data_IF_676781072569
#
_entry.id   IF_676781072569
#
_cell.length_a   1.000
_cell.length_b   1.000
_cell.length_c   1.000
_cell.angle_alpha   90.00
_cell.angle_beta   90.00
_cell.angle_gamma   90.00
#
_symmetry.space_group_name_H-M   'P 1'
#
loop_
_entity.id
_entity.type
_entity.pdbx_description
1 polymer ?
#
# COMPACT_ATOMS: atom_id res chain seq x y z
N UNK A 1 57.22 11.38 15.54
CA UNK A 1 56.91 12.85 14.74
C UNK A 1 55.67 12.68 14.78
N UNK A 2 54.62 12.44 15.68
CA UNK A 2 53.91 13.59 16.48
C UNK A 2 53.17 14.69 15.53
N UNK A 3 52.12 14.92 15.31
CA UNK A 3 50.80 16.05 15.22
C UNK A 3 49.94 15.36 14.81
N UNK A 4 48.58 15.54 15.22
CA UNK A 4 47.32 16.27 15.51
C UNK A 4 46.76 16.91 14.66
N UNK A 5 45.19 16.49 14.93
CA UNK A 5 44.38 17.11 14.52
C UNK A 5 43.12 16.13 15.41
N UNK A 6 42.98 16.92 16.44
CA UNK A 6 42.02 18.42 16.55
C UNK A 6 41.05 17.53 17.41
N UNK A 7 39.99 17.40 18.30
CA UNK A 7 39.09 17.22 19.03
C UNK A 7 38.51 18.31 18.94
N UNK A 8 37.08 18.68 18.25
CA UNK A 8 36.16 19.88 18.84
C UNK A 8 34.59 19.27 18.01
N UNK A 9 34.15 18.38 18.90
CA UNK A 9 32.53 18.23 18.18
C UNK A 9 32.44 17.73 19.89
N UNK A 10 31.52 18.97 20.27
CA UNK A 10 30.87 19.14 21.87
C UNK A 10 29.35 18.95 21.48
N UNK A 11 28.56 17.84 21.46
CA UNK A 11 27.77 17.58 22.87
C UNK A 11 26.60 18.06 22.25
N UNK A 12 25.81 17.15 21.05
CA UNK A 12 24.45 17.12 20.68
C UNK A 12 23.70 15.81 21.49
N UNK A 13 22.70 15.96 21.52
CA UNK A 13 21.71 14.91 22.80
C UNK A 13 21.62 13.54 21.18
N UNK A 14 22.53 12.52 22.11
CA UNK A 14 22.15 11.32 21.40
C UNK A 14 20.86 10.60 21.91
N UNK A 15 20.22 10.21 20.76
CA UNK A 15 19.11 9.28 20.75
C UNK A 15 19.50 7.36 20.69
N UNK A 16 20.09 7.25 21.67
CA UNK A 16 20.70 6.26 21.84
C UNK A 16 19.74 4.69 21.55
N UNK A 17 20.43 3.94 20.89
CA UNK A 17 19.81 2.98 20.44
C UNK A 17 20.40 2.12 19.25
N UNK A 18 20.14 2.87 18.20
CA UNK A 18 20.01 2.30 16.54
C UNK A 18 21.07 2.84 15.64
N UNK A 19 21.70 3.82 16.02
CA UNK A 19 22.95 3.88 15.19
C UNK A 19 24.72 2.87 15.60
N UNK A 20 24.37 2.24 17.16
CA UNK A 20 25.33 1.33 16.95
C UNK A 20 25.13 0.38 16.20
N UNK A 21 24.29 -0.13 16.18
CA UNK A 21 23.76 -1.31 15.74
C UNK A 21 23.79 -1.40 14.17
N UNK A 22 23.77 -0.46 13.45
CA UNK A 22 23.85 -0.51 12.22
C UNK A 22 25.40 -0.27 11.74
N UNK A 23 25.94 0.50 12.30
CA UNK A 23 27.56 0.68 12.62
C UNK A 23 28.11 -0.40 12.43
N UNK A 24 27.81 -1.45 13.86
CA UNK A 24 28.38 -2.82 13.88
C UNK A 24 27.87 -3.76 12.25
N UNK A 25 26.73 -3.56 11.92
CA UNK A 25 26.41 -4.28 10.49
C UNK A 25 27.00 -3.89 9.44
N UNK A 26 27.82 -2.97 9.58
CA UNK A 26 27.81 -2.07 8.30
C UNK A 26 30.10 -2.45 8.24
N UNK A 27 30.18 -2.26 9.90
CA UNK A 27 31.49 -3.01 10.08
C UNK A 27 31.81 -4.61 9.80
N UNK A 28 30.96 -5.42 10.03
CA UNK A 28 30.96 -6.60 9.82
C UNK A 28 30.97 -6.79 7.91
N UNK A 29 30.31 -6.30 7.44
CA UNK A 29 30.21 -6.24 5.85
C UNK A 29 31.69 -5.91 5.30
N UNK A 30 32.17 -4.99 5.96
CA UNK A 30 34.03 -4.18 5.40
C UNK A 30 34.57 -5.32 5.99
N UNK A 31 34.36 -5.69 7.11
CA UNK A 31 35.57 -6.70 8.18
C UNK A 31 35.48 -8.54 6.86
N UNK A 32 33.54 -8.52 6.15
CA UNK A 32 33.55 -9.76 5.50
C UNK A 32 32.99 -10.88 6.44
N UNK A 33 32.74 -10.67 7.41
CA UNK A 33 32.01 -11.88 8.22
C UNK A 33 31.11 -11.48 8.00
N UNK A 34 30.08 -10.25 7.43
CA UNK A 34 28.84 -10.13 6.95
C UNK A 34 28.27 -10.45 5.27
N UNK A 35 27.74 -11.23 4.77
CA UNK A 35 27.37 -10.93 3.41
C UNK A 35 26.82 -10.14 3.19
N UNK A 36 26.45 -9.24 2.10
CA UNK A 36 25.65 -8.44 1.73
C UNK A 36 24.41 -8.21 2.06
N UNK A 37 23.59 -9.61 1.23
CA UNK A 37 22.33 -10.29 1.49
C UNK A 37 22.17 -10.25 3.03
N UNK A 38 23.04 -10.65 3.94
CA UNK A 38 22.77 -10.52 5.51
C UNK A 38 22.63 -9.65 5.99
N UNK A 39 23.87 -8.19 5.82
CA UNK A 39 23.53 -7.10 5.99
C UNK A 39 22.11 -6.25 6.15
N UNK A 40 21.76 -6.61 4.58
CA UNK A 40 20.07 -6.61 3.83
C UNK A 40 19.30 -6.86 4.66
N UNK A 41 19.17 -8.01 4.89
CA UNK A 41 18.14 -8.92 5.87
C UNK A 41 18.36 -8.17 7.30
N UNK A 42 19.40 -8.01 8.04
CA UNK A 42 19.59 -7.42 9.30
C UNK A 42 19.08 -5.95 9.56
N UNK A 43 19.53 -5.33 8.89
CA UNK A 43 18.92 -3.61 8.77
C UNK A 43 17.38 -3.42 8.40
N UNK A 44 16.79 -4.49 7.89
CA UNK A 44 15.38 -4.97 7.36
C UNK A 44 14.58 -4.78 8.92
N UNK A 45 15.22 -5.16 9.89
CA UNK A 45 14.92 -5.52 11.12
C UNK A 45 14.69 -4.61 12.17
N UNK A 46 15.72 -3.41 12.31
CA UNK A 46 16.10 -2.50 12.74
C UNK A 46 15.05 -1.63 12.79
N UNK A 47 14.27 -1.31 11.56
CA UNK A 47 13.38 -0.47 11.13
C UNK A 47 11.83 -0.31 11.36
N UNK A 48 11.43 -0.68 12.62
CA UNK A 48 10.11 -0.26 13.19
C UNK A 48 10.19 0.77 13.72
N UNK A 49 9.05 1.69 13.24
CA UNK A 49 9.28 2.88 14.02
C UNK A 49 7.88 2.87 14.93
N UNK A 50 7.97 3.08 16.32
CA UNK A 50 6.88 3.23 17.03
C UNK A 50 5.98 4.80 17.39
N UNK A 51 5.00 4.80 17.26
CA UNK A 51 4.09 5.90 17.19
C UNK A 51 3.48 5.50 18.89
N UNK A 52 3.62 6.13 19.71
CA UNK A 52 3.38 5.70 20.56
C UNK A 52 2.68 4.54 21.28
N UNK A 53 1.82 4.46 22.05
CA UNK A 53 1.26 3.06 22.49
C UNK A 53 0.59 2.30 21.48
N UNK A 54 0.39 3.20 20.64
CA UNK A 54 -1.37 3.15 19.90
C UNK A 54 -0.80 2.36 18.41
N UNK A 55 0.53 2.67 18.22
CA UNK A 55 1.03 1.43 16.64
C UNK A 55 2.11 1.50 16.43
N UNK A 56 3.01 0.35 16.38
CA UNK A 56 4.23 -0.08 15.08
C UNK A 56 4.15 0.24 14.12
N UNK A 57 4.32 1.07 13.44
CA UNK A 57 4.21 1.68 12.20
C UNK A 57 5.57 0.88 11.05
N UNK A 58 5.38 -0.15 10.14
CA UNK A 58 6.44 -0.75 9.49
C UNK A 58 6.89 0.41 8.01
N UNK A 59 7.01 1.58 8.44
CA UNK A 59 7.59 2.50 7.36
C UNK A 59 8.32 2.57 5.97
N UNK A 60 9.31 1.52 6.50
CA UNK A 60 10.23 1.07 5.50
C UNK A 60 10.09 -0.27 4.42
N UNK A 61 8.35 -1.11 4.81
CA UNK A 61 8.07 -2.04 3.91
C UNK A 61 7.99 -1.69 2.50
N UNK A 62 8.00 -0.65 1.59
CA UNK A 62 9.00 -0.25 0.77
C UNK A 62 10.30 -0.84 0.09
N UNK A 63 10.75 -0.91 1.40
CA UNK A 63 13.03 -0.83 0.96
C UNK A 63 12.83 -2.30 1.48
N UNK A 64 11.89 -3.07 1.69
CA UNK A 64 11.94 -4.61 2.08
C UNK A 64 11.13 -5.75 1.08
N UNK A 65 10.59 -5.26 0.77
CA UNK A 65 9.27 -6.07 0.04
C UNK A 65 8.81 -5.44 -1.19
N UNK A 66 9.31 -3.82 -1.55
CA UNK A 66 8.91 -3.17 -3.06
C UNK A 66 6.98 -2.68 -2.51
N UNK A 67 6.61 -3.23 -1.32
CA UNK A 67 5.34 -2.85 -1.21
C UNK A 67 4.88 -1.58 -0.40
N UNK A 68 4.22 -0.80 -0.62
CA UNK A 68 3.68 -0.03 0.42
C UNK A 68 2.91 0.52 1.86
N UNK A 69 3.06 1.07 2.13
CA UNK A 69 2.06 0.76 3.84
C UNK A 69 0.84 1.42 3.69
N UNK A 70 0.08 0.60 3.65
CA UNK A 70 -1.64 1.19 3.82
C UNK A 70 -2.34 1.34 5.14
N UNK A 71 -2.93 2.25 5.06
CA UNK A 71 -3.45 2.44 6.28
C UNK A 71 -5.12 1.93 6.30
N UNK A 72 -4.97 1.38 6.97
CA UNK A 72 -6.42 1.03 6.96
C UNK A 72 -7.57 1.80 7.98
N UNK A 73 -8.31 2.20 7.49
CA UNK A 73 -9.07 3.33 8.39
C UNK A 73 -10.14 3.09 9.75
N UNK A 74 -10.82 2.24 9.08
CA UNK A 74 -11.85 1.23 9.75
C UNK A 74 -11.21 1.03 11.28
N UNK A 75 -12.26 1.49 12.43
CA UNK A 75 -11.44 1.40 13.82
C UNK A 75 -10.04 2.04 14.54
N UNK A 76 -9.88 3.39 13.26
CA UNK A 76 -8.71 3.92 13.93
C UNK A 76 -9.34 5.31 14.64
N UNK A 77 -9.14 5.71 15.73
CA UNK A 77 -9.81 7.10 16.14
C UNK A 77 -9.25 8.02 15.17
N UNK A 78 -10.04 9.33 15.45
CA UNK A 78 -9.84 10.16 14.30
C UNK A 78 -8.14 11.17 14.30
N UNK A 79 -8.24 10.75 15.75
CA UNK A 79 -6.59 11.70 15.97
C UNK A 79 -5.51 10.59 15.68
N UNK A 80 -5.60 9.37 15.96
CA UNK A 80 -4.84 8.29 15.72
C UNK A 80 -4.83 8.45 14.25
N UNK A 81 -5.91 8.24 13.56
CA UNK A 81 -5.83 8.78 11.78
C UNK A 81 -4.80 9.57 11.57
N UNK A 82 -5.15 10.86 12.40
CA UNK A 82 -4.65 11.54 11.36
C UNK A 82 -2.73 11.94 11.85
N UNK A 83 -2.70 11.42 13.15
CA UNK A 83 -1.14 11.29 13.50
C UNK A 83 -0.61 10.46 12.66
N UNK A 84 -1.21 9.48 12.07
CA UNK A 84 -0.76 8.36 11.59
C UNK A 84 0.00 8.94 10.63
N UNK A 85 -1.43 9.61 9.33
CA UNK A 85 -0.91 9.81 8.46
C UNK A 85 -0.13 11.21 8.32
N UNK A 86 -0.16 12.50 9.00
CA UNK A 86 1.13 12.85 9.25
C UNK A 86 2.62 12.55 9.40
N UNK A 87 2.60 10.99 10.24
CA UNK A 87 3.70 10.88 10.21
C UNK A 87 4.39 10.41 8.61
N UNK A 88 3.91 9.38 8.36
CA UNK A 88 3.88 8.70 6.71
C UNK A 88 4.15 10.48 5.48
N UNK A 89 3.59 11.39 5.83
CA UNK A 89 4.16 12.56 5.07
C UNK A 89 5.12 12.87 5.56
N UNK A 90 5.31 12.93 6.85
CA UNK A 90 7.05 13.42 7.23
C UNK A 90 7.86 13.15 6.64
N UNK A 91 7.89 11.24 6.48
CA UNK A 91 8.66 10.69 6.43
C UNK A 91 8.89 9.80 5.43
N UNK A 92 7.53 9.57 4.22
CA UNK A 92 7.70 9.23 2.86
C UNK A 92 7.40 9.95 2.05
N UNK A 93 6.50 11.19 2.15
CA UNK A 93 5.98 12.57 1.28
C UNK A 93 4.78 11.56 1.25
N UNK A 94 4.13 10.41 1.00
CA UNK A 94 3.00 9.75 0.98
C UNK A 94 2.52 9.23 1.69
N UNK A 95 1.30 9.15 2.21
CA UNK A 95 0.20 8.10 2.92
C UNK A 95 -1.15 7.84 2.11
N UNK A 96 -1.46 6.14 2.11
CA UNK A 96 -2.40 5.77 1.89
C UNK A 96 -2.80 5.64 2.80
N UNK A 97 -4.52 5.60 2.44
CA UNK A 97 -5.55 5.31 3.15
C UNK A 97 -6.75 4.12 2.47
N UNK A 98 -7.16 3.35 2.89
CA UNK A 98 -8.01 2.57 2.69
C UNK A 98 -9.56 2.60 3.56
N UNK A 99 -10.62 2.41 2.71
CA UNK A 99 -11.79 2.52 3.64
C UNK A 99 -12.11 3.40 4.51
N UNK A 100 -12.15 4.97 4.01
CA UNK A 100 -11.96 6.20 4.48
C UNK A 100 -13.48 6.88 3.86
N UNK A 101 -14.08 7.22 5.15
CA UNK A 101 -15.63 7.68 4.79
C UNK A 101 -15.44 9.21 4.27
N UNK A 102 -16.05 9.52 3.95
CA UNK A 102 -15.99 10.69 3.19
C UNK A 102 -15.60 11.94 4.46
N UNK A 103 -16.59 12.07 5.12
CA UNK A 103 -16.50 13.22 6.42
C UNK A 103 -15.14 12.76 7.20
N UNK A 104 -14.64 11.74 7.31
CA UNK A 104 -13.20 11.38 7.90
C UNK A 104 -11.99 11.83 7.10
N UNK A 105 -12.27 11.83 5.59
CA UNK A 105 -11.39 12.47 4.36
C UNK A 105 -11.29 13.89 4.21
N UNK A 106 -12.51 14.66 4.93
CA UNK A 106 -12.58 16.05 4.88
C UNK A 106 -11.68 16.45 6.11
N UNK A 107 -12.58 15.64 7.33
CA UNK A 107 -11.26 15.72 8.29
C UNK A 107 -9.95 15.67 8.42
N UNK A 108 -9.52 14.56 7.78
CA UNK A 108 -7.81 14.89 7.59
C UNK A 108 -7.41 16.08 6.74
N UNK A 109 -7.98 16.19 5.36
CA UNK A 109 -8.34 17.10 4.72
C UNK A 109 -7.65 18.78 5.44
N UNK A 110 -8.61 18.91 6.58
CA UNK A 110 -8.54 20.29 7.20
C UNK A 110 -7.36 20.49 8.28
N UNK A 111 -7.27 19.53 8.92
CA UNK A 111 -5.97 19.40 10.07
C UNK A 111 -5.08 18.88 9.40
N UNK A 112 -4.73 18.65 7.89
CA UNK A 112 -3.24 18.95 7.48
C UNK A 112 -3.00 20.13 6.84
N UNK A 113 -3.83 20.82 6.17
CA UNK A 113 -3.95 21.80 5.83
C UNK A 113 -4.18 23.09 6.89
N UNK A 114 -4.79 22.77 7.83
CA UNK A 114 -4.92 24.05 8.89
C UNK A 114 -4.11 24.42 9.95
N UNK A 115 -3.41 23.09 10.02
CA UNK A 115 -2.12 22.94 11.06
C UNK A 115 -2.85 22.91 12.36
N UNK A 116 -2.37 22.40 13.48
CA UNK A 116 -2.97 21.89 14.20
C UNK A 116 -2.73 22.52 15.46
N UNK A 117 -3.96 23.46 15.45
CA UNK A 117 -4.38 24.23 16.57
C UNK A 117 -4.98 23.86 18.15
N UNK A 118 -4.84 22.43 17.96
CA UNK A 118 -5.83 21.72 18.84
C UNK A 118 -4.99 20.77 19.95
N UNK A 119 -3.30 21.11 20.06
CA UNK A 119 -2.55 20.54 20.78
C UNK A 119 -2.37 21.42 22.00
N UNK A 120 -3.57 21.94 22.45
CA UNK A 120 -3.10 22.27 24.13
C UNK A 120 -2.13 21.35 25.12
N UNK A 121 -1.14 21.52 24.90
CA UNK A 121 -0.02 20.58 26.04
C UNK A 121 1.12 20.97 26.33
N UNK A 122 1.56 22.26 26.95
CA UNK A 122 3.20 22.25 27.06
C UNK A 122 4.25 22.10 25.57
N UNK A 123 4.52 23.53 25.19
CA UNK A 123 5.14 24.22 23.75
C UNK A 123 6.41 23.34 24.52
N UNK A 124 7.07 22.90 23.65
CA UNK A 124 8.74 22.70 23.57
C UNK A 124 8.81 23.40 22.52
N UNK A 125 9.14 24.30 22.72
CA UNK A 125 9.88 25.61 21.20
C UNK A 125 11.50 24.96 20.96
N UNK A 126 10.69 24.66 19.93
CA UNK A 126 11.93 24.27 19.05
C UNK A 126 11.69 23.70 17.61
N UNK A 127 10.11 23.49 17.42
CA UNK A 127 10.16 22.41 15.60
C UNK A 127 8.75 22.93 15.15
N UNK A 128 7.87 23.93 15.66
CA UNK A 128 7.05 24.50 14.90
C UNK A 128 6.37 24.88 13.51
N UNK A 129 7.19 25.83 13.60
CA UNK A 129 7.24 26.90 12.26
C UNK A 129 8.22 25.39 10.73
N UNK A 130 8.33 24.45 11.30
CA UNK A 130 9.39 23.80 10.34
C UNK A 130 8.26 22.61 10.00
N UNK A 131 7.75 22.42 10.65
CA UNK A 131 6.38 21.59 10.15
C UNK A 131 4.94 22.29 9.54
N UNK A 132 4.96 23.45 9.98
CA UNK A 132 3.75 23.69 8.72
C UNK A 132 4.14 23.71 7.45
N UNK A 133 5.06 24.54 7.37
CA UNK A 133 5.53 24.46 6.06
C UNK A 133 6.20 23.56 5.34
N UNK A 134 5.96 22.13 5.73
CA UNK A 134 6.39 20.89 5.14
C UNK A 134 4.93 20.25 4.66
N UNK A 135 3.66 20.74 5.09
CA UNK A 135 2.57 20.38 4.81
C UNK A 135 1.68 21.37 3.80
N UNK A 136 2.58 22.19 3.48
CA UNK A 136 2.01 23.19 2.43
C UNK A 136 1.93 22.35 0.90
N UNK A 137 1.13 22.60 0.16
CA UNK A 137 0.89 21.89 -1.02
C UNK A 137 0.65 20.68 -1.27
N UNK A 138 -0.03 19.88 -0.11
CA UNK A 138 -0.16 18.46 -0.43
C UNK A 138 -1.72 18.88 -1.10
N UNK A 139 -1.22 17.03 -2.12
CA UNK A 139 -2.54 16.97 -3.42
C UNK A 139 -3.38 15.84 -2.40
N UNK A 140 -4.01 15.73 -2.41
CA UNK A 140 -5.03 15.23 -1.54
C UNK A 140 -5.89 14.56 -3.27
N UNK A 141 -5.74 13.04 -3.26
CA UNK A 141 -6.51 12.47 -4.47
C UNK A 141 -7.42 11.69 -3.46
N UNK A 142 -8.55 11.74 -3.37
CA UNK A 142 -9.49 11.06 -2.68
C UNK A 142 -10.62 10.33 -3.81
N UNK A 143 -11.07 9.50 -3.75
CA UNK A 143 -12.22 8.75 -4.54
C UNK A 143 -13.15 8.11 -3.16
N UNK A 144 -14.27 8.83 -3.21
CA UNK A 144 -15.42 8.90 -2.36
C UNK A 144 -16.33 7.42 -2.04
N UNK A 145 -16.18 7.30 -3.91
CA UNK A 145 -17.19 5.85 -4.31
C UNK A 145 -16.18 4.54 -3.84
N UNK A 146 -14.95 4.72 -4.09
CA UNK A 146 -14.21 3.54 -3.36
C UNK A 146 -13.22 4.03 -1.86
N UNK A 147 -13.58 5.13 -1.06
CA UNK A 147 -13.33 5.31 -0.46
C UNK A 147 -11.61 5.13 -0.21
N UNK A 148 -10.99 5.48 -0.76
CA UNK A 148 -9.61 5.71 -0.86
C UNK A 148 -8.76 6.56 -1.05
N UNK A 149 -8.01 6.93 -0.28
CA UNK A 149 -7.37 8.64 -0.30
C UNK A 149 -5.55 7.97 -0.89
N UNK A 150 -5.29 9.17 -1.71
CA UNK A 150 -3.67 8.95 -1.46
C UNK A 150 -3.68 10.69 -1.57
N UNK A 151 -2.14 10.52 -0.21
CA UNK A 151 -2.25 11.97 -0.22
C UNK A 151 -0.83 11.81 -0.41
N UNK A 152 0.20 13.20 -1.02
CA UNK A 152 1.39 13.57 -1.22
C UNK A 152 1.67 14.87 -1.03
N UNK A 153 3.01 15.10 -0.92
CA UNK A 153 3.54 16.51 -0.65
C UNK A 153 3.98 16.89 -1.60
N UNK A 154 4.41 18.13 -1.95
CA UNK A 154 4.79 18.57 -3.33
C UNK A 154 6.33 17.92 -4.08
N UNK A 155 6.62 17.38 -3.25
CA UNK A 155 8.03 17.09 -3.53
C UNK A 155 7.94 15.53 -3.70
N UNK A 156 6.78 14.78 -3.79
CA UNK A 156 6.90 13.56 -3.56
C UNK A 156 6.91 12.88 -5.37
N UNK A 157 7.92 12.27 -5.30
CA UNK A 157 7.73 11.89 -6.58
C UNK A 157 7.52 10.75 -7.15
N UNK A 158 6.60 10.07 -7.70
CA UNK A 158 5.75 8.90 -7.85
C UNK A 158 7.05 7.84 -8.86
N UNK A 159 6.38 6.27 -8.12
CA UNK A 159 7.78 5.17 -9.16
C UNK A 159 7.82 5.22 -10.32
N UNK A 160 8.53 5.22 -10.95
CA UNK A 160 8.87 4.49 -12.24
C UNK A 160 7.66 3.57 -12.61
N UNK A 161 7.01 4.12 -13.79
CA UNK A 161 5.78 3.27 -14.02
C UNK A 161 6.88 1.97 -14.83
N UNK A 162 6.71 0.24 -14.31
CA UNK A 162 6.88 -0.94 -14.70
C UNK A 162 6.32 -2.24 -14.59
N UNK A 163 5.68 -2.58 -15.25
CA UNK A 163 4.80 -3.62 -15.63
C UNK A 163 3.28 -2.88 -15.64
N UNK A 164 2.28 -3.97 -16.25
CA UNK A 164 0.81 -3.60 -16.16
C UNK A 164 0.29 -4.54 -15.38
N UNK A 165 -0.89 -4.13 -14.74
CA UNK A 165 -1.94 -5.15 -14.39
C UNK A 165 -3.10 -4.84 -14.67
N UNK A 166 -3.97 -5.98 -15.26
CA UNK A 166 -5.56 -5.68 -15.82
C UNK A 166 -6.16 -6.14 -14.31
N UNK A 167 -7.41 -5.06 -14.25
CA UNK A 167 -8.49 -5.25 -12.83
C UNK A 167 -9.73 -5.34 -13.27
N UNK A 168 -10.65 -6.50 -12.93
CA UNK A 168 -11.39 -6.40 -13.01
C UNK A 168 -12.65 -6.87 -12.02
N UNK A 169 -13.36 -6.36 -12.36
CA UNK A 169 -14.89 -6.88 -11.27
C UNK A 169 -16.13 -7.42 -11.74
N UNK A 170 -16.65 -8.30 -10.80
CA UNK A 170 -17.79 -9.23 -11.18
C UNK A 170 -19.12 -8.00 -11.40
N UNK A 171 -19.27 -7.04 -10.20
CA UNK A 171 -20.31 -5.49 -9.95
C UNK A 171 -19.79 -4.52 -9.75
N UNK A 172 -20.70 -3.61 -9.72
CA UNK A 172 -19.93 -2.41 -9.34
C UNK A 172 -19.77 -2.34 -7.72
N UNK A 173 -20.80 -3.16 -6.73
CA UNK A 173 -20.30 -3.25 -5.41
C UNK A 173 -18.97 -3.65 -5.18
N UNK A 174 -18.13 -4.37 -5.70
CA UNK A 174 -17.16 -5.02 -5.69
C UNK A 174 -15.59 -3.56 -6.16
N UNK A 175 -16.35 -2.52 -7.26
CA UNK A 175 -15.20 -1.55 -7.48
C UNK A 175 -14.30 -1.26 -5.75
N UNK A 176 -15.04 -0.83 -5.65
CA UNK A 176 -14.04 -0.60 -3.71
C UNK A 176 -13.01 -1.64 -3.47
N UNK A 177 -13.27 -2.42 -3.43
CA UNK A 177 -12.21 -3.31 -2.81
C UNK A 177 -11.26 -3.53 -4.08
N UNK A 178 -11.45 -3.19 -5.43
CA UNK A 178 -10.48 -3.25 -6.45
C UNK A 178 -10.27 -2.03 -6.85
N UNK A 179 -10.57 -0.68 -6.50
CA UNK A 179 -9.34 0.50 -6.22
C UNK A 179 -8.85 0.24 -4.95
N UNK A 180 -9.45 -0.32 -4.33
CA UNK A 180 -8.32 -0.71 -2.81
C UNK A 180 -6.93 -1.39 -3.81
N UNK A 181 -7.20 -2.32 -4.69
CA UNK A 181 -5.90 -3.09 -5.10
C UNK A 181 -5.04 -2.32 -6.13
N UNK A 182 -6.08 -0.86 -6.80
CA UNK A 182 -5.31 -0.33 -7.98
C UNK A 182 -4.48 0.82 -6.72
N UNK A 183 -4.97 1.14 -6.07
CA UNK A 183 -4.13 2.09 -5.17
C UNK A 183 -2.86 1.88 -4.57
N UNK A 184 -2.62 0.15 -4.65
CA UNK A 184 -1.57 -0.34 -4.08
C UNK A 184 -0.65 -0.84 -5.82
N UNK A 185 -1.15 -1.05 -6.59
CA UNK A 185 -0.34 -1.06 -7.75
C UNK A 185 0.42 0.13 -8.63
N UNK A 186 -0.78 1.14 -8.39
CA UNK A 186 -0.19 2.31 -9.06
C UNK A 186 0.92 2.87 -8.19
N UNK A 187 0.76 2.72 -7.01
CA UNK A 187 1.79 3.36 -6.12
C UNK A 187 3.10 2.47 -5.57
N UNK A 188 3.21 1.15 -6.06
CA UNK A 188 3.97 0.24 -6.65
C UNK A 188 5.00 0.33 -7.99
N UNK A 189 3.99 1.54 -8.71
CA UNK A 189 4.72 1.46 -10.08
C UNK A 189 3.92 0.86 -10.88
N UNK A 190 3.05 0.42 -11.14
CA UNK A 190 2.34 -0.35 -12.37
C UNK A 190 1.02 0.57 -13.16
N UNK A 191 1.71 0.40 -13.81
CA UNK A 191 -0.34 0.54 -15.00
C UNK A 191 -1.35 -0.16 -14.37
N UNK A 192 -2.51 0.35 -14.62
CA UNK A 192 -3.74 -0.39 -14.09
C UNK A 192 -4.92 -0.35 -15.69
N UNK A 193 -5.12 -1.81 -15.65
CA UNK A 193 -6.26 -1.44 -16.77
C UNK A 193 -7.68 -1.86 -16.33
N UNK A 194 -8.54 -1.18 -16.66
CA UNK A 194 -9.54 -1.09 -15.88
C UNK A 194 -11.12 -1.75 -16.18
N UNK A 195 -11.54 -2.85 -16.13
CA UNK A 195 -12.99 -3.06 -16.68
C UNK A 195 -13.98 -3.38 -15.93
N UNK A 196 -15.08 -2.82 -15.44
CA UNK A 196 -16.00 -2.99 -14.33
C UNK A 196 -17.21 -3.23 -14.52
N UNK A 197 -17.90 -4.03 -13.47
CA UNK A 197 -19.07 -4.72 -13.57
C UNK A 197 -19.11 -5.96 -14.92
N UNK A 198 -18.86 -6.47 -15.36
CA UNK A 198 -18.44 -7.54 -16.50
C UNK A 198 -19.64 -8.57 -15.77
N UNK A 199 -19.69 -8.94 -14.41
CA UNK A 199 -20.56 -10.01 -13.85
C UNK A 199 -20.79 -11.21 -14.90
N UNK A 200 -21.10 -12.68 -14.37
CA UNK A 200 -21.46 -13.50 -14.92
C UNK A 200 -22.84 -14.10 -15.44
N UNK A 201 -23.66 -13.26 -15.09
CA UNK A 201 -25.26 -13.72 -16.03
C UNK A 201 -24.70 -13.13 -17.15
N UNK A 202 -24.10 -12.04 -17.14
CA UNK A 202 -23.83 -11.17 -18.71
C UNK A 202 -22.08 -11.34 -19.44
N UNK A 203 -21.81 -12.78 -19.25
CA UNK A 203 -20.64 -12.97 -19.67
C UNK A 203 -20.34 -12.38 -20.88
N UNK A 204 -20.73 -12.16 -22.35
CA UNK A 204 -20.51 -11.34 -22.92
C UNK A 204 -19.77 -9.96 -22.68
N UNK A 205 -19.54 -9.11 -22.17
CA UNK A 205 -19.31 -8.20 -21.46
C UNK A 205 -17.77 -8.42 -21.01
N UNK A 206 -17.38 -9.52 -20.90
CA UNK A 206 -16.11 -10.04 -20.34
C UNK A 206 -15.02 -9.78 -21.77
N UNK A 207 -15.53 -9.82 -22.59
CA UNK A 207 -14.59 -10.06 -23.75
C UNK A 207 -14.12 -8.78 -24.38
N UNK A 208 -14.56 -7.89 -24.24
CA UNK A 208 -13.66 -6.53 -24.80
C UNK A 208 -12.96 -6.05 -23.83
N UNK A 209 -13.27 -6.03 -22.47
CA UNK A 209 -12.28 -5.67 -21.54
C UNK A 209 -11.07 -6.67 -21.56
N UNK A 210 -11.33 -7.71 -21.82
CA UNK A 210 -10.40 -9.22 -21.41
C UNK A 210 -9.23 -8.55 -22.89
N UNK A 211 -9.62 -8.80 -24.35
CA UNK A 211 -8.88 -8.87 -25.21
C UNK A 211 -8.50 -7.39 -25.34
N UNK A 212 -8.79 -6.25 -24.89
CA UNK A 212 -7.77 -4.85 -24.59
C UNK A 212 -6.84 -5.28 -23.76
N UNK A 213 -6.91 -5.76 -22.49
CA UNK A 213 -6.18 -6.23 -21.27
C UNK A 213 -5.10 -7.03 -22.18
N UNK A 214 -5.26 -8.35 -22.84
CA UNK A 214 -4.60 -8.94 -23.49
C UNK A 214 -3.58 -7.99 -24.73
N UNK A 215 -4.28 -7.57 -25.51
CA UNK A 215 -3.30 -6.15 -26.47
C UNK A 215 -2.39 -5.14 -25.85
N UNK A 216 -2.69 -4.92 -24.81
CA UNK A 216 -1.67 -4.10 -23.74
C UNK A 216 -0.81 -4.70 -23.32
N UNK A 217 -0.93 -5.78 -23.13
CA UNK A 217 0.34 -6.32 -22.66
C UNK A 217 0.20 -7.09 -21.28
N UNK A 218 -0.95 -7.02 -20.49
CA UNK A 218 -0.97 -7.20 -19.25
C UNK A 218 -0.10 -7.93 -18.55
N UNK A 219 0.72 -8.11 -17.81
CA UNK A 219 1.69 -9.06 -16.70
C UNK A 219 1.03 -10.25 -15.61
N UNK A 220 -0.65 -9.87 -15.24
CA UNK A 220 -1.01 -10.24 -14.49
C UNK A 220 -2.46 -9.53 -14.40
N UNK A 221 -3.23 -10.76 -14.02
CA UNK A 221 -5.06 -9.90 -13.73
C UNK A 221 -5.10 -9.90 -12.27
N UNK A 222 -6.28 -8.87 -11.78
CA UNK A 222 -6.97 -8.93 -10.34
C UNK A 222 -8.01 -9.18 -10.36
N UNK A 223 -8.95 -9.96 -10.08
CA UNK A 223 -10.79 -10.13 -10.33
C UNK A 223 -11.36 -10.23 -9.26
N UNK A 224 -12.01 -9.22 -8.57
CA UNK A 224 -12.67 -8.84 -7.49
C UNK A 224 -14.20 -9.53 -8.06
N UNK A 225 -14.97 -10.49 -6.99
CA UNK A 225 -16.05 -10.84 -7.21
C UNK A 225 -16.62 -11.30 -5.99
N UNK A 226 -17.95 -11.02 -5.78
CA UNK A 226 -18.71 -11.24 -4.84
C UNK A 226 -19.81 -12.34 -5.24
N UNK A 227 -20.58 -12.76 -4.78
CA UNK A 227 -21.59 -14.40 -4.90
C UNK A 227 -20.92 -15.08 -4.34
N UNK A 228 -21.05 -15.84 -5.58
CA UNK A 228 -20.78 -17.32 -5.81
C UNK A 228 -19.30 -17.27 -6.26
N UNK A 229 -18.40 -16.28 -6.67
CA UNK A 229 -17.43 -16.09 -7.10
C UNK A 229 -16.65 -15.95 -8.04
N UNK A 230 -17.79 -16.18 -8.71
CA UNK A 230 -17.31 -17.40 -10.10
C UNK A 230 -16.55 -16.63 -11.52
N UNK A 231 -16.26 -15.33 -11.10
CA UNK A 231 -15.49 -14.61 -12.62
C UNK A 231 -14.01 -14.90 -12.71
N UNK A 232 -13.53 -15.46 -10.97
CA UNK A 232 -11.88 -15.24 -11.13
C UNK A 232 -11.43 -16.42 -11.63
N UNK A 233 -12.19 -17.84 -11.74
CA UNK A 233 -12.14 -18.68 -12.45
C UNK A 233 -12.41 -19.34 -13.67
N UNK A 234 -13.25 -18.37 -14.37
CA UNK A 234 -13.73 -18.03 -15.92
C UNK A 234 -12.81 -17.46 -16.41
N UNK A 235 -12.18 -16.45 -15.59
CA UNK A 235 -11.19 -15.01 -16.49
C UNK A 235 -9.44 -16.17 -16.34
N UNK A 236 -9.37 -17.39 -15.19
CA UNK A 236 -8.34 -17.32 -15.50
C UNK A 236 -8.51 -19.02 -16.28
N UNK A 237 -9.19 -19.46 -16.78
CA UNK A 237 -9.30 -20.45 -17.86
C UNK A 237 -9.16 -19.88 -19.31
N UNK A 238 -9.45 -18.66 -19.64
CA UNK A 238 -9.35 -17.67 -20.71
C UNK A 238 -7.90 -17.31 -21.20
N UNK A 239 -7.13 -17.33 -20.17
CA UNK A 239 -6.02 -16.53 -20.27
C UNK A 239 -5.11 -17.61 -20.11
N UNK A 240 -3.64 -17.08 -20.29
CA UNK A 240 -2.47 -17.83 -20.18
C UNK A 240 -1.19 -17.32 -19.04
N UNK A 241 -2.50 -16.14 -18.47
CA UNK A 241 -1.71 -15.21 -17.46
C UNK A 241 -1.85 -15.36 -15.81
N UNK A 242 -0.96 -15.28 -15.21
CA UNK A 242 -1.41 -15.29 -13.59
C UNK A 242 -2.77 -14.51 -12.92
N UNK A 243 -3.85 -15.21 -12.18
CA UNK A 243 -5.21 -14.43 -11.93
C UNK A 243 -5.00 -14.43 -10.27
N UNK A 244 -5.32 -13.26 -9.78
CA UNK A 244 -5.61 -13.26 -8.74
C UNK A 244 -6.73 -13.30 -8.58
N UNK A 245 -7.46 -14.13 -7.49
CA UNK A 245 -8.90 -14.12 -7.13
C UNK A 245 -9.29 -13.36 -5.80
N UNK A 246 -9.69 -12.16 -5.98
CA UNK A 246 -10.09 -11.50 -4.93
C UNK A 246 -11.80 -11.70 -4.48
N UNK A 247 -11.98 -12.39 -3.15
CA UNK A 247 -13.44 -12.68 -2.86
C UNK A 247 -13.92 -11.61 -2.22
N UNK A 248 -14.99 -10.58 -2.65
CA UNK A 248 -15.61 -9.84 -2.39
C UNK A 248 -16.81 -10.73 -1.03
N UNK A 249 -17.25 -9.65 0.13
CA UNK A 249 -17.97 -9.43 0.95
C UNK A 249 -19.40 -9.14 0.63
N UNK A 250 -19.83 -8.74 -0.87
CA UNK A 250 -20.56 -8.16 -1.21
C UNK A 250 -21.79 -9.33 -1.35
N UNK A 251 -21.63 -10.47 -1.52
CA UNK A 251 -22.79 -11.55 -1.56
C UNK A 251 -23.68 -11.82 -0.25
N UNK A 252 -24.74 -11.93 -0.69
CA UNK A 252 -26.10 -12.09 0.54
C UNK A 252 -26.67 -13.53 0.28
N UNK A 253 -26.97 -14.18 1.63
CA UNK A 253 -28.14 -15.63 1.27
C UNK A 253 -27.05 -16.35 2.15
N UNK A 254 -26.92 -17.93 1.47
CA UNK A 254 -26.07 -18.80 2.03
C UNK A 254 -24.66 -18.80 1.85
N UNK A 255 -23.87 -18.79 2.72
CA UNK A 255 -22.33 -18.20 2.62
C UNK A 255 -22.86 -16.57 2.45
N UNK A 256 -23.50 -15.70 2.25
CA UNK A 256 -22.65 -14.79 2.66
C UNK A 256 -21.54 -13.54 3.29
N UNK A 257 -21.50 -12.88 3.20
CA UNK A 257 -20.06 -12.00 3.84
C UNK A 257 -18.67 -12.28 2.89
N UNK A 258 -18.78 -12.93 2.10
CA UNK A 258 -17.84 -13.52 0.74
C UNK A 258 -17.39 -14.92 1.11
N UNK A 259 -17.80 -15.39 2.07
CA UNK A 259 -17.77 -17.29 2.45
C UNK A 259 -17.68 -17.78 1.19
N UNK A 260 -18.91 -18.02 0.55
CA UNK A 260 -19.05 -18.55 -0.77
C UNK A 260 -18.32 -18.13 -1.80
N UNK A 261 -18.13 -17.01 -2.15
CA UNK A 261 -16.99 -16.46 -3.10
C UNK A 261 -15.58 -16.92 -2.75
N UNK A 262 -15.03 -17.25 -1.69
CA UNK A 262 -13.69 -17.50 -1.21
C UNK A 262 -13.53 -18.95 -0.78
N UNK A 263 -14.55 -19.66 -0.77
CA UNK A 263 -14.71 -21.51 -0.72
C UNK A 263 -14.91 -21.44 -2.64
N UNK A 264 -15.71 -21.21 -3.05
CA UNK A 264 -15.64 -21.07 -4.84
C UNK A 264 -14.37 -21.29 -5.33
N UNK A 265 -13.40 -19.59 -5.15
CA UNK A 265 -12.29 -19.68 -5.69
C UNK A 265 -11.39 -20.46 -5.32
N UNK A 266 -11.37 -20.65 -4.11
CA UNK A 266 -10.02 -21.78 -3.24
C UNK A 266 -10.55 -23.04 -3.93
N UNK A 267 -11.21 -23.54 -4.15
CA UNK A 267 -12.19 -25.02 -4.69
C UNK A 267 -11.95 -25.10 -6.53
N UNK A 268 -11.55 -23.75 -6.87
CA UNK A 268 -11.22 -23.69 -8.11
C UNK A 268 -10.11 -24.61 -9.87
N UNK A 269 -10.83 -25.29 -10.24
CA UNK A 269 -9.58 -26.50 -10.52
C UNK A 269 -8.96 -25.68 -11.67
N UNK A 270 -9.54 -24.33 -12.23
CA UNK A 270 -8.51 -23.37 -13.31
C UNK A 270 -7.20 -23.16 -12.71
N UNK A 271 -5.97 -23.48 -13.36
CA UNK A 271 -4.73 -23.42 -13.01
C UNK A 271 -4.53 -21.82 -13.26
N UNK A 272 -3.70 -21.23 -12.40
CA UNK A 272 -3.01 -19.96 -12.15
C UNK A 272 -3.95 -19.03 -11.57
N UNK A 273 -5.21 -19.75 -11.16
CA UNK A 273 -5.97 -19.01 -9.90
C UNK A 273 -5.05 -18.71 -8.51
N UNK A 274 -4.53 -17.64 -8.37
CA UNK A 274 -4.63 -17.78 -6.46
C UNK A 274 -5.15 -16.73 -5.92
N UNK A 275 -5.73 -17.09 -4.45
CA UNK A 275 -6.48 -16.49 -3.97
C UNK A 275 -6.10 -16.07 -2.87
N UNK A 276 -6.79 -14.38 -2.54
CA UNK A 276 -6.58 -13.74 -1.06
C UNK A 276 -7.38 -13.83 -0.45
N UNK A 277 -7.21 -13.40 1.19
CA UNK A 277 -8.47 -13.00 2.01
C UNK A 277 -9.76 -12.10 1.10
N UNK A 278 -10.76 -12.69 1.98
CA UNK A 278 -12.06 -11.67 2.04
C UNK A 278 -11.69 -9.69 1.86
N UNK A 279 -11.96 -9.75 1.01
CA UNK A 279 -12.00 -7.78 0.48
C UNK A 279 -10.91 -7.69 0.47
N UNK A 280 -9.62 -8.20 0.72
CA UNK A 280 -8.21 -8.11 0.68
C UNK A 280 -7.38 -7.06 -0.79
N UNK A 281 -8.01 -6.34 -0.61
CA UNK A 281 -7.30 -5.03 -2.47
C UNK A 281 -6.45 -5.11 -1.95
N UNK A 282 -5.88 -4.96 -0.99
CA UNK A 282 -4.31 -4.14 -0.65
C UNK A 282 -3.27 -5.55 -0.57
N UNK A 283 -3.66 -6.78 0.01
CA UNK A 283 -3.09 -7.64 -0.44
C UNK A 283 -2.82 -8.24 -2.04
N UNK A 284 -4.25 -7.91 -2.81
CA UNK A 284 -4.23 -8.32 -4.34
C UNK A 284 -3.46 -7.51 -4.62
N UNK A 285 -3.73 -6.16 -4.80
CA UNK A 285 -2.44 -4.94 -5.20
C UNK A 285 -1.08 -5.70 -5.52
N UNK A 286 -0.85 -5.52 -4.30
CA UNK A 286 0.63 -5.98 -3.32
C UNK A 286 0.94 -6.98 -4.53
N UNK A 287 0.54 -8.38 -4.22
CA UNK A 287 1.11 -9.46 -5.06
C UNK A 287 0.64 -9.36 -6.87
N UNK A 288 -0.07 -8.67 -7.47
CA UNK A 288 0.17 -8.50 -9.06
C UNK A 288 1.15 -7.65 -9.05
N UNK A 289 1.48 -6.32 -8.42
CA UNK A 289 2.75 -5.37 -8.68
C UNK A 289 3.86 -6.20 -8.41
N UNK A 290 3.97 -6.79 -7.43
CA UNK A 290 5.57 -7.87 -7.57
C UNK A 290 5.68 -8.94 -8.53
N UNK A 291 4.47 -9.53 -9.34
CA UNK A 291 4.78 -10.32 -10.51
C UNK A 291 4.91 -9.24 -11.55
N UNK A 292 3.66 -8.25 -12.06
CA UNK A 292 4.16 -7.72 -13.25
C UNK A 292 5.76 -7.11 -13.06
N UNK A 293 5.79 -6.63 -12.12
CA UNK A 293 7.50 -5.86 -11.80
C UNK A 293 8.60 -6.73 -12.17
N UNK A 294 8.12 -7.32 -11.64
CA UNK A 294 9.29 -8.94 -11.85
C UNK A 294 9.61 -9.76 -13.15
N UNK A 295 8.66 -9.49 -13.57
CA UNK A 295 8.89 -9.80 -14.80
C UNK A 295 9.60 -8.74 -16.33
N UNK A 296 9.57 -7.90 -15.42
CA UNK A 296 10.58 -6.09 -16.08
C UNK A 296 11.68 -6.14 -15.51
N UNK A 297 12.38 -6.81 -14.69
CA UNK A 297 13.58 -6.70 -14.29
C UNK A 297 14.63 -7.65 -15.06
#
# INVERSE_FOLDING_TARGET
MSRAFGDEESDRPRGGGRRPEIRALLEGLLAGDLGVDDVVQRLRLLQVAQVGECARLDVNRDLRKGVPEVIYAPRKSDEDLIAIVRRFLLEKGVALVTRLEPARAELLRRHLEEGDQSAGGEREEAGGEREEARFAGLVFAYDAAARVLAVHTASYTPPVEQGCVGLLTAGTADIPVAEEAALVITHMGCRVIRGYDIGVAGLHRLFEPLSRMIEEGVDVLVVVAGMEGALPSVVAGLVDLPVIGVPASTGYGLGGDGTAALLSMLQSCSPGLVTVNIDNGVGAGAAAALIARGRHR
#
